data_IF_601666996959
#
_entry.id   IF_601666996959
#
_cell.length_a   1.000
_cell.length_b   1.000
_cell.length_c   1.000
_cell.angle_alpha   90.00
_cell.angle_beta   90.00
_cell.angle_gamma   90.00
#
_symmetry.space_group_name_H-M   'P 1'
#
loop_
_entity.id
_entity.type
_entity.pdbx_description
1 polymer ?
#
# COMPACT_ATOMS: atom_id res chain seq x y z
N UNK A 1 2.19 -1.82 13.27
CA UNK A 1 1.47 -1.47 12.34
C UNK A 1 1.86 -0.18 11.83
N UNK A 2 1.88 0.59 12.82
CA UNK A 2 1.68 2.17 12.20
C UNK A 2 3.63 2.51 11.55
N UNK A 3 4.54 1.67 11.96
CA UNK A 3 5.87 2.18 11.49
C UNK A 3 5.97 1.53 10.47
N UNK A 4 5.52 0.37 9.63
CA UNK A 4 5.03 -0.19 8.56
C UNK A 4 4.60 0.30 7.25
N UNK A 5 3.63 1.22 7.64
CA UNK A 5 2.73 2.18 7.04
C UNK A 5 3.48 3.67 6.61
N UNK A 6 4.26 3.59 7.60
CA UNK A 6 5.58 4.45 6.92
C UNK A 6 6.62 4.43 6.45
N UNK A 7 6.51 2.77 5.92
CA UNK A 7 7.94 2.47 5.37
C UNK A 7 9.10 2.09 6.61
N UNK A 8 9.03 2.08 7.58
CA UNK A 8 9.95 1.55 8.81
C UNK A 8 9.81 0.19 8.88
N UNK A 9 10.93 0.09 9.45
CA UNK A 9 11.69 -1.12 10.30
C UNK A 9 10.37 -1.82 11.17
N UNK A 10 9.51 -2.76 11.84
CA UNK A 10 8.50 -2.60 12.68
C UNK A 10 9.58 -2.94 14.06
N UNK A 11 10.68 -3.47 14.06
CA UNK A 11 11.42 -3.53 14.83
C UNK A 11 11.88 -2.41 15.48
N UNK A 12 12.88 -2.09 14.69
CA UNK A 12 13.41 -0.92 14.81
C UNK A 12 13.04 0.49 15.02
N UNK A 13 12.33 0.70 13.88
CA UNK A 13 11.89 1.96 13.36
C UNK A 13 13.04 2.97 12.17
N UNK A 14 14.19 2.44 12.01
CA UNK A 14 14.58 2.59 11.11
C UNK A 14 13.87 2.60 9.38
N UNK A 15 13.84 3.59 8.68
CA UNK A 15 13.94 3.83 7.11
C UNK A 15 14.45 2.34 5.69
N UNK A 16 14.30 1.33 6.59
CA UNK A 16 14.78 0.25 5.63
C UNK A 16 14.17 -1.08 5.35
N UNK A 17 12.22 -0.30 5.23
CA UNK A 17 11.30 -1.56 5.00
C UNK A 17 11.20 -1.97 3.47
N UNK A 18 11.92 -0.80 2.48
CA UNK A 18 11.80 -0.94 1.19
C UNK A 18 13.17 -0.66 0.69
N UNK A 19 13.50 -1.39 -0.58
CA UNK A 19 14.82 -0.59 -1.44
C UNK A 19 14.72 0.22 -2.42
N UNK A 20 12.98 -0.12 -2.71
CA UNK A 20 12.60 0.67 -4.33
C UNK A 20 11.22 0.92 -3.60
N UNK A 21 10.67 1.20 -4.89
CA UNK A 21 9.40 2.00 -4.59
C UNK A 21 7.97 0.55 -3.87
N UNK A 22 8.07 -0.52 -4.41
CA UNK A 22 7.41 -1.97 -3.75
C UNK A 22 8.15 -3.13 -3.39
N UNK A 23 9.87 -2.77 -3.46
CA UNK A 23 10.63 -3.64 -3.43
C UNK A 23 11.26 -3.48 -1.76
N UNK A 24 11.11 -4.55 -1.19
CA UNK A 24 11.40 -4.50 0.48
C UNK A 24 12.81 -5.25 0.20
N UNK A 25 12.74 -4.71 1.64
CA UNK A 25 14.74 -5.04 1.89
C UNK A 25 14.20 -6.57 2.27
N UNK A 26 15.59 -7.28 2.21
CA UNK A 26 15.54 -8.88 2.92
C UNK A 26 15.60 -8.59 3.87
N UNK A 27 16.72 -7.65 4.95
CA UNK A 27 17.05 -7.49 6.44
C UNK A 27 16.95 -5.95 6.82
N UNK A 28 16.82 -5.63 7.82
CA UNK A 28 17.13 -4.05 8.34
C UNK A 28 18.54 -3.89 8.06
N UNK A 29 18.98 -2.45 7.76
CA UNK A 29 20.00 -2.35 7.44
C UNK A 29 20.89 -1.91 9.22
N UNK A 30 19.57 -1.24 9.87
CA UNK A 30 19.97 -0.59 11.09
C UNK A 30 20.17 -1.38 12.55
N UNK A 31 19.05 -2.39 12.23
CA UNK A 31 19.50 -3.75 13.38
C UNK A 31 18.85 -5.02 13.34
N UNK A 32 19.53 -5.63 11.67
CA UNK A 32 19.66 -6.63 11.53
C UNK A 32 18.17 -7.75 11.56
N UNK A 33 17.03 -7.03 11.61
CA UNK A 33 15.74 -7.84 11.58
C UNK A 33 15.46 -8.56 10.20
N UNK A 34 15.47 -9.77 10.06
CA UNK A 34 15.00 -10.25 8.93
C UNK A 34 13.62 -9.91 8.45
N UNK A 35 13.76 -9.28 7.42
CA UNK A 35 12.30 -8.86 7.26
C UNK A 35 11.34 -9.89 5.86
N UNK A 36 12.44 -10.23 5.13
CA UNK A 36 11.71 -11.23 3.99
C UNK A 36 11.12 -12.34 4.59
N UNK A 37 11.00 -12.94 5.84
CA UNK A 37 10.48 -13.83 6.60
C UNK A 37 9.12 -13.20 6.34
N UNK A 38 8.49 -12.38 6.35
CA UNK A 38 7.48 -11.41 6.98
C UNK A 38 6.69 -10.73 5.54
N UNK A 39 7.21 -11.19 3.96
CA UNK A 39 6.90 -10.72 2.59
C UNK A 39 5.27 -10.98 3.16
N UNK A 40 4.84 -10.01 2.01
CA UNK A 40 3.13 -9.72 1.88
C UNK A 40 3.30 -10.10 0.49
N UNK A 41 2.66 -10.65 -0.31
CA UNK A 41 2.13 -11.02 -1.80
C UNK A 41 0.81 -10.42 -2.58
N UNK A 42 -0.01 -10.77 -2.53
CA UNK A 42 -1.36 -10.29 -3.17
C UNK A 42 -2.45 -9.68 -2.17
N UNK A 43 -2.36 -9.94 -0.60
CA UNK A 43 -3.53 -9.01 -0.02
C UNK A 43 -3.41 -7.51 0.06
N UNK A 44 -2.04 -6.90 0.13
CA UNK A 44 -2.00 -5.33 0.20
C UNK A 44 -2.56 -4.48 -1.54
N UNK A 45 -2.36 -5.57 -2.30
CA UNK A 45 -3.61 -4.74 -3.76
C UNK A 45 -4.54 -5.10 -3.94
N UNK A 46 -5.32 -6.17 -3.01
CA UNK A 46 -6.66 -6.16 -3.13
C UNK A 46 -7.28 -4.93 -1.71
N UNK A 47 -6.79 -4.85 -0.87
CA UNK A 47 -6.91 -3.90 -0.17
C UNK A 47 -6.79 -2.30 -0.26
N UNK A 48 -6.10 -2.19 -1.36
CA UNK A 48 -5.71 -1.03 -2.46
C UNK A 48 -6.98 -0.08 -2.98
N UNK A 49 -7.48 -1.51 -4.37
CA UNK A 49 -8.72 -1.43 -4.75
C UNK A 49 -9.91 -1.45 -4.00
N UNK A 50 -9.83 -1.51 -2.89
CA UNK A 50 -11.34 -1.89 -2.04
C UNK A 50 -11.13 -0.05 -1.91
N UNK A 51 -9.97 0.11 -1.02
CA UNK A 51 -10.28 1.34 -0.36
C UNK A 51 -10.36 2.47 -1.49
N UNK A 52 -9.20 2.70 -2.54
CA UNK A 52 -9.69 3.07 -3.91
C UNK A 52 -10.86 3.33 -4.42
N UNK A 53 -11.45 2.03 -4.52
CA UNK A 53 -13.09 1.75 -5.34
C UNK A 53 -13.87 2.30 -4.21
N UNK A 54 -13.77 2.34 -2.98
CA UNK A 54 -14.90 3.46 -2.00
C UNK A 54 -14.23 4.62 -1.98
N UNK A 55 -13.49 5.26 -2.37
CA UNK A 55 -12.80 6.82 -2.47
C UNK A 55 -13.87 7.21 -3.77
N UNK A 56 -13.14 6.72 -4.75
CA UNK A 56 -13.57 7.26 -6.32
C UNK A 56 -14.76 6.95 -6.75
N UNK A 57 -15.67 5.78 -6.41
CA UNK A 57 -16.61 5.61 -6.78
C UNK A 57 -17.75 6.40 -6.74
N UNK A 58 -17.84 6.70 -5.00
CA UNK A 58 -19.10 7.83 -4.68
C UNK A 58 -18.89 8.98 -5.23
N UNK A 59 -17.41 9.59 -5.30
CA UNK A 59 -17.05 11.09 -6.07
C UNK A 59 -17.18 11.16 -7.34
N UNK A 60 -16.86 9.75 -8.20
CA UNK A 60 -18.07 9.75 -9.67
C UNK A 60 -19.31 9.98 -9.49
N UNK A 61 -20.09 8.87 -8.73
CA UNK A 61 -21.56 9.72 -8.77
C UNK A 61 -21.75 10.68 -7.71
N UNK A 62 -20.77 11.73 -7.26
CA UNK A 62 -21.44 12.60 -6.81
C UNK A 62 -21.18 13.84 -7.56
N UNK A 63 -20.37 13.93 -8.29
CA UNK A 63 -19.86 14.81 -9.70
C UNK A 63 -21.06 14.85 -10.55
N UNK A 64 -21.25 13.66 -10.76
CA UNK A 64 -21.83 13.13 -12.22
C UNK A 64 -23.52 13.67 -11.50
N UNK A 65 -23.82 13.78 -10.16
CA UNK A 65 -25.20 13.89 -9.69
C UNK A 65 -25.57 15.53 -9.59
N UNK A 66 -24.40 16.24 -9.69
CA UNK A 66 -24.10 17.84 -9.38
C UNK A 66 -23.96 18.71 -10.56
N UNK A 67 -22.94 18.04 -11.57
CA UNK A 67 -22.51 18.47 -12.37
C UNK A 67 -22.96 17.55 -14.24
N UNK A 68 -23.55 16.60 -13.76
CA UNK A 68 -23.33 16.01 -15.28
C UNK A 68 -22.50 16.69 -16.38
N UNK A 69 -21.15 15.85 -16.32
CA UNK A 69 -20.21 16.69 -16.81
C UNK A 69 -20.01 15.72 -18.15
N UNK A 70 -19.65 16.08 -19.32
CA UNK A 70 -19.83 15.31 -20.35
C UNK A 70 -17.91 14.16 -19.81
N UNK A 71 -18.35 12.99 -20.56
CA UNK A 71 -17.31 11.90 -20.48
C UNK A 71 -16.10 11.73 -20.31
N UNK A 72 -15.57 12.85 -21.08
CA UNK A 72 -14.02 12.95 -21.42
C UNK A 72 -13.50 14.08 -19.71
N UNK A 73 -14.15 14.53 -19.00
CA UNK A 73 -14.04 15.69 -18.25
C UNK A 73 -14.21 14.58 -16.79
N UNK A 74 -14.85 13.40 -16.46
CA UNK A 74 -14.73 12.38 -15.99
C UNK A 74 -13.62 11.64 -15.82
N UNK A 75 -12.95 11.38 -17.67
CA UNK A 75 -11.86 10.45 -17.50
C UNK A 75 -10.48 11.21 -16.94
N UNK A 76 -10.76 12.53 -17.74
CA UNK A 76 -9.58 13.22 -17.13
C UNK A 76 -9.50 13.92 -15.92
N UNK A 77 -10.41 13.46 -14.77
CA UNK A 77 -10.43 13.63 -13.83
C UNK A 77 -10.23 12.67 -13.05
N UNK A 78 -11.13 11.74 -12.84
CA UNK A 78 -10.89 10.23 -12.11
C UNK A 78 -9.37 9.37 -12.31
N UNK A 79 -9.17 9.29 -13.90
CA UNK A 79 -8.00 8.30 -13.73
C UNK A 79 -6.81 8.62 -13.52
N UNK A 80 -6.61 10.07 -13.62
CA UNK A 80 -4.81 11.02 -12.73
C UNK A 80 -5.08 10.59 -11.05
N UNK A 81 -6.52 10.85 -10.89
CA UNK A 81 -6.87 10.37 -9.40
C UNK A 81 -6.67 8.84 -9.23
N UNK A 82 -7.53 8.41 -9.33
CA UNK A 82 -7.04 7.12 -9.31
C UNK A 82 -5.92 6.08 -9.26
N UNK A 83 -5.02 6.66 -10.29
CA UNK A 83 -3.81 6.35 -10.32
C UNK A 83 -2.73 6.82 -9.36
N UNK A 84 -2.95 7.98 -8.98
CA UNK A 84 -1.98 8.46 -7.86
C UNK A 84 -3.15 8.05 -6.73
N UNK A 85 -4.01 7.86 -6.25
CA UNK A 85 -4.28 6.97 -5.55
C UNK A 85 -3.49 5.58 -4.96
N UNK A 86 -3.71 4.80 -5.93
CA UNK A 86 -3.32 3.75 -6.13
C UNK A 86 -1.57 3.84 -6.00
N UNK A 87 -0.89 4.46 -6.39
CA UNK A 87 0.82 4.88 -6.07
C UNK A 87 1.42 5.17 -4.86
N UNK A 88 0.11 6.25 -4.34
CA UNK A 88 0.28 6.20 -3.07
C UNK A 88 0.03 5.96 -1.78
N UNK A 89 -0.89 4.96 -2.23
CA UNK A 89 -1.51 3.97 -1.00
C UNK A 89 -0.86 2.50 -1.23
N UNK A 90 -0.19 2.00 -2.22
CA UNK A 90 0.21 0.82 -2.51
C UNK A 90 1.02 0.73 -1.47
N UNK A 91 2.31 1.31 -1.30
CA UNK A 91 3.64 1.00 -0.67
C UNK A 91 3.13 0.98 1.22
N UNK A 92 2.64 1.99 1.16
CA UNK A 92 1.85 2.66 3.11
C UNK A 92 0.98 1.04 3.06
N UNK A 93 -0.03 0.51 2.17
CA UNK A 93 -0.43 -0.68 2.78
C UNK A 93 0.40 -1.62 2.92
N UNK A 94 1.34 -2.19 1.74
CA UNK A 94 2.17 -2.98 2.10
C UNK A 94 2.54 -2.92 3.23
N UNK A 95 3.72 -1.86 3.40
CA UNK A 95 4.29 -2.09 4.47
C UNK A 95 3.13 -2.24 6.28
N UNK A 96 2.26 -1.46 6.06
CA UNK A 96 1.22 -1.83 7.06
C UNK A 96 1.05 -3.19 7.64
N UNK A 97 0.58 -4.24 6.09
CA UNK A 97 0.77 -5.74 6.26
C UNK A 97 1.65 -6.31 6.59
N UNK A 98 3.05 -6.12 6.20
CA UNK A 98 4.08 -6.83 6.83
C UNK A 98 4.55 -6.10 8.30
N UNK A 99 4.09 -5.04 8.89
CA UNK A 99 4.18 -4.60 10.04
C UNK A 99 3.04 -5.16 11.19
N UNK A 100 2.26 -6.13 10.33
CA UNK A 100 0.97 -6.48 11.01
C UNK A 100 1.80 -8.13 11.33
N UNK A 101 2.03 -8.71 9.73
CA UNK A 101 2.72 -10.14 10.37
C UNK A 101 4.15 -10.04 11.15
N UNK A 102 4.70 -9.08 10.93
CA UNK A 102 5.58 -9.11 11.69
C UNK A 102 5.27 -8.94 13.37
N UNK A 103 4.31 -8.54 14.03
CA UNK A 103 3.56 -8.26 15.45
C UNK A 103 3.11 -9.30 15.57
N UNK A 104 2.24 -10.05 14.47
CA UNK A 104 1.37 -11.71 14.57
C UNK A 104 2.46 -12.74 14.60
N UNK A 105 3.94 -12.51 14.59
CA UNK A 105 4.81 -13.64 14.55
C UNK A 105 4.22 -14.16 13.04
N UNK A 106 3.99 -14.17 11.88
CA UNK A 106 3.14 -14.97 10.86
C UNK A 106 4.46 -14.83 9.60
N UNK A 107 4.99 -16.10 9.62
CA UNK A 107 5.84 -16.23 8.77
C UNK A 107 5.74 -16.26 7.35
N UNK A 108 6.16 -16.10 6.24
CA UNK A 108 5.57 -16.58 4.92
C UNK A 108 6.79 -17.87 4.00
N UNK A 109 6.13 -18.96 4.19
CA UNK A 109 6.38 -20.12 4.16
C UNK A 109 7.01 -20.59 2.56
N UNK A 110 8.16 -19.74 1.79
CA UNK A 110 9.20 -20.09 0.96
C UNK A 110 10.59 -20.72 1.40
N UNK A 111 10.60 -21.69 0.76
CA UNK A 111 11.81 -22.18 0.74
C UNK A 111 12.84 -21.60 -0.08
N UNK A 112 13.89 -21.14 0.58
CA UNK A 112 15.42 -20.45 0.17
C UNK A 112 15.48 -21.35 -0.92
#
# INVERSE_FOLDING_TARGET
MWRGWAGRCPACGARSLFTGYLKMAPACTACGADLEAYRADDAPAYFVIFIVGHIVVPLVLLVEKLYEPALWVHAALFLPLTIGLCLWLLPRVKGAVIGVLWALRVRSRQPG
#
